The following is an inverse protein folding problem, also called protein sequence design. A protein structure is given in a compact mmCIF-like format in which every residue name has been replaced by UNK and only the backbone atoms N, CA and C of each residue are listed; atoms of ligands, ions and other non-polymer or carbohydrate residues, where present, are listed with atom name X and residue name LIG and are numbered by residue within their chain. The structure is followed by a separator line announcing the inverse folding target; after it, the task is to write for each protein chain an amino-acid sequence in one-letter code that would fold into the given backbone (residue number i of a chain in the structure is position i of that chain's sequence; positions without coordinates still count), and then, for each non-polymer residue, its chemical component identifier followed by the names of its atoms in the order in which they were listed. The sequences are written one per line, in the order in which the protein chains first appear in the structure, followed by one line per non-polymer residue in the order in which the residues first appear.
data_IF_497365122143
#
_entry.id   IF_497365122143
#
_cell.length_a   1.000
_cell.length_b   1.000
_cell.length_c   1.000
_cell.angle_alpha   90.00
_cell.angle_beta   90.00
_cell.angle_gamma   90.00
#
_symmetry.space_group_name_H-M   'P 1'
#
loop_
_entity.id
_entity.type
_entity.pdbx_description
1 polymer ?
#
# COMPACT_ATOMS: atom_id res chain seq x y z
N UNK A 1 -9.61 -38.57 -15.07
CA UNK A 1 -8.65 -37.13 -14.56
C UNK A 1 -7.26 -37.15 -15.05
N UNK A 2 -7.10 -36.52 -15.77
CA UNK A 2 -5.58 -36.86 -16.28
C UNK A 2 -4.57 -35.89 -16.42
N UNK A 3 -3.65 -36.02 -15.44
CA UNK A 3 -2.65 -35.28 -15.10
C UNK A 3 -1.62 -34.61 -15.62
N UNK A 4 -1.65 -33.63 -16.02
CA UNK A 4 -0.01 -33.13 -16.99
C UNK A 4 0.72 -32.17 -16.33
N UNK A 5 1.80 -33.03 -15.59
CA UNK A 5 2.57 -32.14 -14.97
C UNK A 5 3.64 -31.65 -16.10
N UNK A 6 3.53 -30.63 -15.91
CA UNK A 6 5.21 -29.60 -16.29
C UNK A 6 6.13 -29.23 -15.24
N UNK A 7 7.12 -30.06 -14.96
CA UNK A 7 7.94 -29.26 -13.70
C UNK A 7 9.68 -29.38 -14.52
N UNK A 8 10.08 -28.13 -14.18
CA UNK A 8 11.31 -27.87 -14.66
C UNK A 8 12.07 -27.41 -13.64
N UNK A 9 13.27 -27.91 -12.92
CA UNK A 9 14.67 -27.24 -12.37
C UNK A 9 14.86 -28.26 -11.91
N UNK A 10 16.34 -28.61 -12.56
CA UNK A 10 17.56 -29.17 -12.16
C UNK A 10 18.41 -29.95 -13.44
N UNK A 11 18.65 -29.50 -14.35
CA UNK A 11 20.02 -30.22 -15.25
C UNK A 11 20.22 -31.48 -15.25
N UNK A 12 19.19 -32.51 -15.22
CA UNK A 12 19.19 -33.53 -16.40
C UNK A 12 18.37 -34.12 -16.93
N UNK A 13 19.45 -34.38 -18.55
CA UNK A 13 18.26 -34.24 -19.95
C UNK A 13 18.47 -35.69 -20.47
N UNK A 14 17.59 -36.52 -19.44
CA UNK A 14 17.44 -37.79 -19.95
C UNK A 14 16.51 -38.80 -19.07
N UNK A 15 14.69 -38.52 -19.42
CA UNK A 15 14.18 -39.71 -19.30
C UNK A 15 13.47 -39.84 -18.41
N UNK A 16 11.81 -40.95 -18.17
CA UNK A 16 10.80 -40.22 -17.18
C UNK A 16 10.74 -41.04 -16.09
N UNK A 17 10.83 -40.96 -15.26
CA UNK A 17 9.83 -41.59 -13.95
C UNK A 17 9.69 -40.94 -12.59
N UNK A 18 8.38 -40.21 -11.99
CA UNK A 18 7.88 -40.20 -11.12
C UNK A 18 6.88 -40.79 -10.86
N UNK A 19 7.32 -41.90 -9.70
CA UNK A 19 6.24 -42.88 -9.36
C UNK A 19 5.60 -41.84 -7.73
N UNK A 20 4.45 -41.62 -7.20
CA UNK A 20 4.30 -41.69 -5.58
C UNK A 20 4.04 -43.34 -5.65
N UNK A 21 4.32 -43.62 -4.05
CA UNK A 21 3.58 -44.97 -3.47
C UNK A 21 2.39 -44.82 -2.78
N UNK A 22 1.63 -45.69 -2.53
CA UNK A 22 0.65 -45.82 -1.99
C UNK A 22 0.73 -46.00 -0.41
N UNK A 23 -0.17 -44.42 0.13
CA UNK A 23 0.58 -44.71 1.81
C UNK A 23 1.19 -43.15 2.11
N UNK A 24 1.27 -42.21 0.80
CA UNK A 24 2.17 -40.73 0.95
C UNK A 24 0.44 -40.48 1.21
N UNK A 25 0.68 -39.68 2.45
CA UNK A 25 -0.44 -38.75 3.15
C UNK A 25 0.00 -37.37 3.19
N UNK A 26 -0.87 -36.76 2.08
CA UNK A 26 -1.55 -35.30 2.11
C UNK A 26 -2.02 -34.69 2.98
N UNK A 27 -1.33 -33.31 3.53
CA UNK A 27 -2.21 -32.29 4.22
C UNK A 27 -2.50 -31.13 3.51
N UNK A 28 -3.59 -30.72 3.84
CA UNK A 28 -3.84 -29.18 2.63
C UNK A 28 -4.78 -28.35 3.75
N UNK A 29 -4.74 -27.16 3.19
CA UNK A 29 -5.03 -26.03 3.81
C UNK A 29 -6.04 -25.08 2.52
N UNK A 30 -7.32 -24.44 2.92
CA UNK A 30 -7.93 -23.93 2.27
C UNK A 30 -7.99 -22.73 2.19
N UNK A 31 -8.84 -21.76 1.47
CA UNK A 31 -9.00 -20.10 1.79
C UNK A 31 -10.30 -20.28 1.05
N UNK A 32 -11.47 -19.49 1.25
CA UNK A 32 -12.74 -19.32 0.26
C UNK A 32 -13.73 -20.62 0.47
N UNK A 33 -13.41 -21.34 1.01
CA UNK A 33 -14.81 -22.47 1.34
C UNK A 33 -15.17 -22.29 1.96
N UNK A 34 -16.67 -22.07 2.13
CA UNK A 34 -17.68 -22.39 3.34
C UNK A 34 -17.88 -24.08 3.60
N UNK A 35 -17.17 -24.15 4.36
CA UNK A 35 -16.94 -25.60 4.65
C UNK A 35 -18.23 -26.21 5.66
N UNK A 36 -19.02 -26.85 4.96
CA UNK A 36 -19.96 -27.40 6.09
C UNK A 36 -19.82 -28.80 5.57
N UNK A 37 -18.72 -29.00 6.67
CA UNK A 37 -18.35 -30.05 6.97
C UNK A 37 -19.34 -30.87 8.24
N UNK A 38 -20.62 -31.37 7.52
CA UNK A 38 -21.86 -31.37 8.73
C UNK A 38 -21.47 -32.42 9.80
N UNK A 39 -20.29 -33.99 9.41
CA UNK A 39 -19.70 -35.38 9.28
C UNK A 39 -19.02 -35.75 9.62
N UNK A 40 -17.82 -34.63 9.52
CA UNK A 40 -16.68 -35.03 9.92
C UNK A 40 -15.54 -36.45 8.94
N UNK A 41 -15.59 -36.79 7.51
CA UNK A 41 -15.71 -37.91 6.87
C UNK A 41 -14.70 -37.95 6.58
N UNK A 42 -13.96 -35.94 5.86
CA UNK A 42 -12.77 -36.00 4.97
C UNK A 42 -13.26 -35.72 3.36
N UNK A 43 -14.74 -36.13 3.07
CA UNK A 43 -15.09 -35.84 1.80
C UNK A 43 -15.87 -34.46 1.59
N UNK A 44 -15.13 -33.82 0.28
CA UNK A 44 -15.79 -32.83 -0.33
C UNK A 44 -17.35 -33.30 -1.41
N UNK A 45 -18.05 -32.98 -0.99
CA UNK A 45 -19.37 -33.23 -1.75
C UNK A 45 -19.42 -31.69 -2.06
N UNK A 46 -19.93 -31.75 -3.87
CA UNK A 46 -20.67 -30.75 -4.79
C UNK A 46 -21.89 -31.09 -5.33
N UNK A 47 -22.66 -30.37 -5.67
CA UNK A 47 -23.59 -30.53 -6.51
C UNK A 47 -23.05 -30.19 -7.64
N UNK A 48 -23.09 -30.90 -9.18
CA UNK A 48 -22.82 -30.55 -10.61
C UNK A 48 -24.16 -30.06 -10.90
N UNK A 49 -24.18 -28.73 -11.56
CA UNK A 49 -25.05 -28.08 -12.95
C UNK A 49 -24.62 -28.99 -14.15
N UNK A 50 -26.06 -29.81 -14.07
CA UNK A 50 -26.27 -30.39 -15.55
C UNK A 50 -25.71 -30.06 -16.76
N UNK A 51 -25.75 -28.28 -16.50
CA UNK A 51 -25.45 -27.81 -18.01
C UNK A 51 -23.93 -27.43 -18.55
N UNK A 52 -23.19 -27.38 -17.10
CA UNK A 52 -21.42 -27.86 -17.49
C UNK A 52 -20.95 -28.72 -18.08
N UNK A 53 -20.28 -28.48 -19.28
CA UNK A 53 -19.53 -29.70 -20.06
C UNK A 53 -18.02 -30.21 -19.20
N UNK A 54 -17.89 -29.16 -18.46
CA UNK A 54 -16.11 -29.39 -17.92
C UNK A 54 -16.59 -28.98 -16.19
N UNK A 55 -15.64 -29.00 -15.39
CA UNK A 55 -15.14 -28.44 -14.07
C UNK A 55 -13.85 -28.80 -13.77
N UNK A 56 -13.02 -27.25 -13.17
CA UNK A 56 -11.84 -27.65 -13.06
C UNK A 56 -11.41 -26.93 -11.62
N UNK A 57 -10.62 -28.05 -11.09
CA UNK A 57 -10.32 -27.96 -9.73
C UNK A 57 -8.81 -27.71 -9.31
N UNK A 58 -7.98 -26.71 -8.45
CA UNK A 58 -6.56 -26.25 -8.64
C UNK A 58 -6.01 -26.97 -7.69
N UNK A 59 -4.86 -26.56 -7.24
CA UNK A 59 -4.11 -27.07 -6.05
C UNK A 59 -2.78 -26.82 -5.89
N UNK A 60 -2.54 -26.15 -5.06
CA UNK A 60 -0.68 -25.62 -4.85
C UNK A 60 -0.13 -25.91 -3.30
N UNK A 61 1.35 -26.42 -3.33
CA UNK A 61 1.60 -27.16 -2.13
C UNK A 61 3.39 -26.70 -1.46
N UNK A 62 3.19 -26.04 -0.57
CA UNK A 62 4.71 -25.33 -0.01
C UNK A 62 5.00 -26.78 1.36
N UNK A 63 6.32 -27.45 1.27
CA UNK A 63 6.91 -28.63 2.14
C UNK A 63 7.57 -27.56 3.32
N UNK A 64 7.77 -28.19 4.45
CA UNK A 64 9.23 -28.31 5.24
C UNK A 64 9.24 -29.34 6.41
N UNK A 65 10.04 -30.22 6.36
CA UNK A 65 10.14 -30.55 7.08
C UNK A 65 11.07 -30.95 8.42
N UNK A 66 10.96 -31.05 9.67
CA UNK A 66 11.79 -30.95 10.73
C UNK A 66 11.19 -30.93 12.37
N UNK A 67 10.02 -31.31 12.27
CA UNK A 67 9.55 -30.90 13.84
C UNK A 67 8.37 -32.44 14.41
N UNK A 68 8.81 -33.14 15.42
CA UNK A 68 8.15 -34.04 16.36
C UNK A 68 6.61 -34.02 15.90
N UNK A 69 5.80 -34.54 15.56
CA UNK A 69 4.19 -34.48 15.76
C UNK A 69 3.91 -34.23 17.45
N UNK A 70 3.10 -33.49 17.11
CA UNK A 70 2.38 -32.74 18.21
C UNK A 70 1.32 -34.61 19.37
N UNK A 71 1.56 -34.53 20.93
CA UNK A 71 1.26 -34.87 21.70
C UNK A 71 -0.27 -34.67 21.39
N UNK A 72 -1.26 -36.05 20.72
CA UNK A 72 -2.57 -36.19 20.69
C UNK A 72 -3.31 -36.10 21.73
N UNK A 73 -4.10 -35.09 22.29
CA UNK A 73 -5.13 -34.89 23.35
C UNK A 73 -6.16 -35.39 23.21
N UNK A 74 -6.89 -36.61 23.57
CA UNK A 74 -8.48 -36.38 23.64
C UNK A 74 -9.40 -35.65 23.92
N UNK A 75 -9.86 -35.13 22.86
CA UNK A 75 -10.74 -34.13 22.66
C UNK A 75 -12.34 -34.36 23.70
N UNK A 76 -12.32 -33.30 24.46
CA UNK A 76 -13.76 -33.98 24.91
C UNK A 76 -15.26 -33.67 24.31
N UNK A 77 -16.44 -34.19 24.28
CA UNK A 77 -17.61 -33.93 24.03
C UNK A 77 -17.61 -32.58 23.05
N UNK A 78 -17.38 -32.45 21.77
CA UNK A 78 -17.85 -31.15 21.16
C UNK A 78 -18.93 -30.32 22.50
N UNK A 79 -18.68 -29.02 22.69
CA UNK A 79 -19.98 -27.93 23.02
C UNK A 79 -20.07 -27.61 21.87
N UNK A 80 -21.70 -27.05 22.10
CA UNK A 80 -22.31 -25.65 20.97
C UNK A 80 -22.12 -24.73 21.67
N UNK A 81 -21.09 -24.20 20.97
CA UNK A 81 -21.17 -23.30 21.64
C UNK A 81 -21.60 -21.53 20.53
N UNK A 82 -22.13 -21.78 19.67
CA UNK A 82 -23.09 -21.10 18.55
C UNK A 82 -24.40 -21.85 17.88
N UNK A 83 -24.97 -21.20 16.87
CA UNK A 83 -25.92 -21.64 16.27
C UNK A 83 -26.27 -20.86 15.20
N UNK A 84 -26.53 -21.69 14.14
CA UNK A 84 -26.49 -20.91 12.93
C UNK A 84 -28.19 -20.07 12.83
N UNK A 85 -27.44 -18.70 12.46
CA UNK A 85 -28.11 -17.04 12.28
C UNK A 85 -27.20 -16.58 13.62
N UNK A 86 -26.43 -16.67 14.52
CA UNK A 86 -25.51 -15.90 15.34
C UNK A 86 -24.56 -15.97 14.33
N UNK A 87 -23.59 -14.83 13.96
CA UNK A 87 -22.52 -14.41 13.59
C UNK A 87 -21.19 -14.53 14.54
N UNK A 88 -20.20 -15.61 14.27
CA UNK A 88 -19.08 -16.13 14.87
C UNK A 88 -18.07 -15.50 13.55
N UNK A 89 -17.32 -15.06 14.11
CA UNK A 89 -16.55 -14.25 12.64
C UNK A 89 -16.68 -14.10 11.30
N UNK A 90 -17.30 -13.37 10.86
CA UNK A 90 -17.45 -12.83 9.33
C UNK A 90 -18.32 -11.36 9.06
N UNK A 91 -18.44 -10.81 10.15
CA UNK A 91 -19.54 -9.75 10.37
C UNK A 91 -18.42 -8.16 9.69
N UNK A 92 -17.63 -8.33 8.62
CA UNK A 92 -16.92 -8.00 8.12
C UNK A 92 -17.97 -6.75 6.26
N UNK A 93 -18.70 -7.17 5.83
CA UNK A 93 -19.62 -7.37 4.98
C UNK A 93 -21.21 -7.03 5.47
N UNK A 94 -21.58 -6.35 5.16
CA UNK A 94 -23.24 -5.83 5.43
C UNK A 94 -24.48 -5.15 4.29
N UNK A 95 -24.78 -4.98 4.65
CA UNK A 95 -26.29 -4.74 3.96
C UNK A 95 -26.56 -3.53 5.24
N UNK A 96 -26.64 -2.06 4.55
CA UNK A 96 -26.68 -0.93 5.24
C UNK A 96 -27.93 -0.77 5.73
N UNK A 97 -27.89 -0.97 7.20
CA UNK A 97 -29.16 -0.37 7.96
C UNK A 97 -29.88 0.54 7.42
N UNK A 98 -31.04 0.91 7.04
CA UNK A 98 -31.65 2.46 7.28
C UNK A 98 -31.41 2.89 5.61
N UNK A 99 -30.92 1.87 4.57
CA UNK A 99 -30.74 2.22 3.53
C UNK A 99 -31.84 2.18 2.48
N UNK A 100 -32.22 2.74 1.59
CA UNK A 100 -33.07 2.92 0.73
C UNK A 100 -33.20 2.74 -0.44
N UNK A 101 -32.57 1.43 -1.07
CA UNK A 101 -32.22 1.59 -2.20
C UNK A 101 -33.07 1.51 -3.12
N UNK A 102 -32.83 2.07 -4.38
CA UNK A 102 -33.54 2.92 -5.89
C UNK A 102 -34.15 1.63 -6.59
N UNK A 103 -35.07 1.34 -6.98
CA UNK A 103 -35.37 0.32 -8.04
C UNK A 103 -34.30 -1.08 -8.07
N UNK A 104 -33.65 -1.11 -8.77
CA UNK A 104 -32.50 -2.44 -8.82
C UNK A 104 -31.40 -1.99 -8.42
N UNK A 105 -31.33 -1.20 -7.38
CA UNK A 105 -29.51 -1.06 -6.72
C UNK A 105 -29.45 -1.68 -5.38
N UNK A 106 -28.84 -2.94 -5.62
CA UNK A 106 -27.79 -3.17 -4.26
C UNK A 106 -26.87 -2.93 -3.48
N UNK A 107 -26.86 -1.81 -2.45
CA UNK A 107 -26.01 -1.88 -1.77
C UNK A 107 -25.21 -2.11 -0.33
N UNK A 108 -24.10 -2.57 -0.52
CA UNK A 108 -23.55 -2.97 0.73
C UNK A 108 -22.64 -2.27 1.27
N UNK A 109 -21.66 -2.51 2.19
CA UNK A 109 -20.69 -2.12 2.74
C UNK A 109 -19.40 -3.16 3.34
N UNK A 110 -18.50 -2.88 2.86
CA UNK A 110 -17.08 -3.55 2.65
C UNK A 110 -15.71 -2.79 3.72
N UNK A 111 -15.21 -3.54 4.30
CA UNK A 111 -13.87 -2.72 5.13
C UNK A 111 -13.10 -2.77 3.58
N UNK A 112 -12.25 -1.41 4.03
CA UNK A 112 -11.40 -0.86 3.06
C UNK A 112 -10.37 -1.52 2.93
N UNK A 113 -9.67 -2.45 3.98
CA UNK A 113 -8.76 -3.57 3.65
C UNK A 113 -9.20 -4.66 2.58
N UNK A 114 -10.27 -4.86 2.05
CA UNK A 114 -10.78 -5.55 1.02
C UNK A 114 -11.05 -5.17 -0.36
N UNK A 115 -10.27 -5.91 -0.96
CA UNK A 115 -10.62 -5.84 -2.63
C UNK A 115 -11.61 -6.59 -2.65
N UNK A 116 -12.67 -5.74 -3.38
CA UNK A 116 -14.02 -6.50 -3.84
C UNK A 116 -14.08 -6.65 -5.41
N UNK A 117 -14.49 -8.19 -5.66
CA UNK A 117 -14.37 -8.20 -6.98
C UNK A 117 -15.76 -8.15 -8.02
N UNK A 118 -15.50 -7.92 -8.95
CA UNK A 118 -16.70 -7.64 -9.74
C UNK A 118 -17.89 -8.95 -9.58
N UNK A 119 -17.50 -9.93 -9.34
CA UNK A 119 -18.49 -10.92 -8.94
C UNK A 119 -18.95 -11.55 -7.25
N UNK A 120 -18.50 -10.49 -6.38
CA UNK A 120 -18.45 -10.98 -4.59
C UNK A 120 -19.77 -10.98 -5.17
N UNK A 121 -20.36 -12.00 -4.35
CA UNK A 121 -21.97 -11.79 -3.41
C UNK A 121 -22.28 -10.76 -2.31
N UNK A 122 -23.32 -9.98 -2.72
CA UNK A 122 -23.97 -9.34 -1.76
C UNK A 122 -24.19 -10.22 -0.31
N UNK A 123 -23.49 -9.29 0.85
CA UNK A 123 -23.62 -9.82 2.10
C UNK A 123 -25.54 -10.12 2.44
N UNK A 124 -26.00 -11.18 3.07
CA UNK A 124 -27.24 -11.11 3.96
C UNK A 124 -27.58 -10.15 5.69
N UNK A 125 -26.17 -10.08 6.04
CA UNK A 125 -26.16 -9.54 7.36
C UNK A 125 -26.33 -8.09 7.24
N UNK A 126 -27.61 -7.32 8.05
CA UNK A 126 -27.39 -6.27 7.87
C UNK A 126 -27.30 -5.25 9.68
N UNK A 127 -26.18 -4.13 9.06
CA UNK A 127 -25.34 -3.46 10.03
C UNK A 127 -25.37 -1.83 9.72
N UNK A 128 -25.50 -0.89 10.19
CA UNK A 128 -25.19 0.61 10.51
C UNK A 128 -23.67 0.46 9.86
N UNK A 129 -23.75 1.41 9.00
CA UNK A 129 -22.51 1.67 8.53
C UNK A 129 -21.86 2.94 9.36
N UNK A 130 -20.72 2.53 9.96
CA UNK A 130 -20.23 3.55 10.88
C UNK A 130 -18.76 3.56 10.72
N UNK A 131 -17.93 4.61 10.86
CA UNK A 131 -16.62 5.05 10.62
C UNK A 131 -16.07 5.71 11.88
N UNK A 132 -15.23 5.94 12.31
CA UNK A 132 -14.93 6.25 13.37
C UNK A 132 -12.94 6.79 12.80
N UNK A 133 -12.83 8.07 13.82
CA UNK A 133 -11.59 8.55 13.20
C UNK A 133 -11.26 10.09 14.94
N UNK A 134 -9.87 9.81 14.62
CA UNK A 134 -9.45 10.96 15.76
C UNK A 134 -10.06 12.36 14.65
N UNK A 135 -9.84 13.57 15.13
CA UNK A 135 -9.44 14.48 14.65
C UNK A 135 -8.32 14.89 13.78
N UNK A 136 -8.26 15.50 12.63
CA UNK A 136 -6.85 15.52 12.34
C UNK A 136 -6.70 14.52 11.41
N UNK A 137 -7.70 13.57 11.40
CA UNK A 137 -7.38 11.90 10.18
C UNK A 137 -8.20 12.08 9.03
N UNK A 138 -7.92 10.71 8.55
CA UNK A 138 -7.93 10.77 6.96
C UNK A 138 -8.71 9.51 6.85
N UNK A 139 -10.23 9.25 7.36
CA UNK A 139 -10.75 7.99 7.47
C UNK A 139 -11.58 7.57 5.90
N UNK A 140 -11.38 6.39 5.37
CA UNK A 140 -11.88 5.88 4.56
C UNK A 140 -12.92 4.45 4.57
N UNK A 141 -14.28 4.69 4.05
CA UNK A 141 -14.89 3.51 3.91
C UNK A 141 -15.47 3.45 2.19
N UNK A 142 -15.85 2.15 2.00
CA UNK A 142 -16.20 1.71 0.54
C UNK A 142 -17.84 1.18 0.62
N UNK A 143 -18.29 1.51 -0.44
CA UNK A 143 -19.49 1.21 -0.65
C UNK A 143 -19.41 0.33 -1.57
N UNK A 144 -20.08 -1.12 -1.75
CA UNK A 144 -20.31 -1.53 -3.38
C UNK A 144 -21.50 -1.43 -3.32
N UNK A 145 -22.04 -1.02 -4.87
CA UNK A 145 -23.09 -1.31 -5.53
C UNK A 145 -23.10 -1.85 -6.65
N UNK A 146 -23.99 -2.62 -6.89
CA UNK A 146 -24.34 -3.48 -7.68
C UNK A 146 -26.01 -3.43 -8.62
N UNK A 147 -26.01 -3.24 -9.49
CA UNK A 147 -27.34 -2.89 -9.99
C UNK A 147 -27.30 -3.77 -10.88
N UNK A 148 -28.84 -4.24 -11.20
CA UNK A 148 -29.46 -5.74 -12.52
C UNK A 148 -29.23 -4.45 -13.87
N UNK A 149 -29.35 -3.59 -14.14
CA UNK A 149 -29.29 -3.33 -15.06
C UNK A 149 -28.32 -2.11 -15.47
N UNK A 150 -28.18 -1.45 -16.33
CA UNK A 150 -26.76 -0.14 -16.79
C UNK A 150 -27.55 0.91 -16.38
N UNK A 151 -26.96 1.62 -15.56
CA UNK A 151 -27.29 2.58 -15.45
C UNK A 151 -26.28 3.53 -15.13
N UNK A 152 -26.56 5.39 -14.90
CA UNK A 152 -25.33 6.18 -14.79
C UNK A 152 -26.09 6.89 -13.84
N UNK A 153 -25.53 7.22 -12.89
CA UNK A 153 -26.29 8.14 -11.27
C UNK A 153 -24.61 8.99 -10.91
N UNK A 154 -25.85 9.91 -10.37
CA UNK A 154 -24.75 11.03 -10.11
C UNK A 154 -24.89 10.44 -8.35
N UNK A 155 -23.63 10.44 -7.81
CA UNK A 155 -23.26 10.11 -5.99
C UNK A 155 -22.80 11.01 -5.55
N UNK A 156 -23.38 11.28 -4.15
CA UNK A 156 -22.59 12.51 -3.62
C UNK A 156 -23.32 12.01 -1.83
N UNK A 157 -22.36 13.21 -1.33
CA UNK A 157 -22.58 12.91 0.32
C UNK A 157 -23.12 14.12 0.98
N UNK A 158 -23.66 14.42 1.88
CA UNK A 158 -24.08 15.27 2.51
C UNK A 158 -23.48 15.66 3.65
N UNK A 159 -23.37 16.99 3.95
CA UNK A 159 -22.53 17.20 5.30
C UNK A 159 -22.82 16.03 6.27
N UNK A 160 -21.55 16.17 6.96
CA UNK A 160 -21.69 15.03 8.34
C UNK A 160 -22.27 16.21 9.50
N UNK A 161 -22.99 15.44 10.32
CA UNK A 161 -23.81 16.85 10.90
C UNK A 161 -23.98 16.59 12.32
N UNK A 162 -23.71 17.15 13.41
CA UNK A 162 -24.29 16.76 14.90
C UNK A 162 -24.90 17.96 15.57
N UNK A 163 -26.02 18.41 15.78
CA UNK A 163 -26.35 19.24 16.43
C UNK A 163 -26.33 20.32 15.35
N UNK A 164 -25.76 21.78 16.10
CA UNK A 164 -25.00 22.57 15.45
C UNK A 164 -23.88 22.63 14.56
N UNK A 165 -22.88 21.71 15.00
CA UNK A 165 -21.61 21.26 14.49
C UNK A 165 -21.46 20.49 13.07
N UNK A 166 -20.99 20.94 12.15
CA UNK A 166 -20.37 20.33 10.71
C UNK A 166 -19.28 20.10 10.23
N UNK A 167 -19.31 18.67 9.79
CA UNK A 167 -18.24 18.72 8.80
C UNK A 167 -18.68 18.54 7.23
N UNK A 168 -17.86 19.76 6.41
CA UNK A 168 -18.59 20.00 4.94
C UNK A 168 -18.52 18.62 4.04
N UNK A 169 -19.20 18.13 3.55
CA UNK A 169 -19.30 17.48 2.30
C UNK A 169 -18.10 17.60 1.82
N UNK A 170 -17.50 19.24 1.04
CA UNK A 170 -15.70 19.55 0.47
C UNK A 170 -14.78 18.85 1.71
N UNK A 171 -15.03 18.15 2.41
CA UNK A 171 -13.91 17.35 3.11
C UNK A 171 -14.07 16.02 2.78
N UNK A 172 -14.82 15.18 1.86
CA UNK A 172 -15.16 14.30 1.47
C UNK A 172 -14.31 13.90 0.15
N UNK A 173 -13.65 13.23 0.26
CA UNK A 173 -13.31 12.52 -1.50
C UNK A 173 -14.43 11.68 -1.99
N UNK A 174 -14.58 11.80 -3.17
CA UNK A 174 -14.88 10.33 -3.76
C UNK A 174 -14.02 9.77 -5.38
N UNK A 175 -13.92 8.69 -4.92
CA UNK A 175 -13.57 7.67 -5.92
C UNK A 175 -14.15 6.59 -6.54
N UNK A 176 -14.11 5.80 -7.99
CA UNK A 176 -14.47 4.58 -8.54
C UNK A 176 -13.59 4.10 -8.13
N UNK A 177 -13.83 2.94 -7.67
CA UNK A 177 -12.31 2.00 -7.81
C UNK A 177 -12.46 1.16 -9.50
N UNK A 178 -11.57 1.18 -9.68
CA UNK A 178 -11.26 0.59 -11.03
C UNK A 178 -10.68 -0.88 -10.90
N UNK A 179 -11.00 -1.32 -12.51
CA UNK A 179 -10.69 -2.56 -12.38
C UNK A 179 -9.42 -3.10 -13.27
N UNK A 180 -8.78 -3.72 -12.92
CA UNK A 180 -7.46 -3.81 -13.76
C UNK A 180 -7.44 -5.14 -14.15
N UNK A 181 -7.24 -5.40 -15.56
CA UNK A 181 -7.47 -6.89 -16.39
C UNK A 181 -5.79 -7.42 -16.17
N UNK A 182 -5.54 -8.45 -14.88
CA UNK A 182 -4.60 -9.15 -14.46
C UNK A 182 -4.28 -10.30 -15.60
N UNK A 183 -3.39 -10.16 -16.16
CA UNK A 183 -3.13 -11.43 -17.37
C UNK A 183 -2.14 -12.14 -16.85
N UNK A 184 -1.16 -12.03 -16.06
CA UNK A 184 0.08 -12.60 -15.89
C UNK A 184 0.11 -12.64 -14.35
N UNK A 185 0.32 -13.70 -13.71
CA UNK A 185 1.19 -13.89 -12.45
C UNK A 185 2.33 -13.62 -12.13
N UNK A 186 2.87 -13.07 -11.02
CA UNK A 186 4.48 -12.68 -10.68
C UNK A 186 4.75 -13.74 -9.54
N UNK A 187 3.67 -14.16 -8.69
CA UNK A 187 3.87 -15.46 -7.65
C UNK A 187 2.51 -16.10 -7.66
N UNK A 188 2.79 -17.13 -6.91
CA UNK A 188 1.52 -18.12 -6.40
C UNK A 188 0.82 -17.71 -5.83
N UNK A 189 0.76 -16.19 -4.75
CA UNK A 189 -0.35 -15.48 -4.38
C UNK A 189 -1.15 -15.08 -5.07
N UNK A 190 -0.80 -14.90 -6.44
CA UNK A 190 -1.47 -13.56 -7.12
C UNK A 190 -2.80 -14.29 -7.76
N UNK A 191 -3.78 -13.56 -8.25
CA UNK A 191 -4.57 -14.05 -8.84
C UNK A 191 -5.03 -13.38 -10.29
N UNK A 192 -5.54 -14.12 -10.87
CA UNK A 192 -5.84 -13.52 -12.56
C UNK A 192 -7.39 -12.62 -12.44
N UNK A 193 -7.11 -12.15 -13.57
CA UNK A 193 -8.44 -11.18 -13.76
C UNK A 193 -8.57 -10.12 -13.40
N UNK A 194 -9.85 -9.61 -13.43
CA UNK A 194 -10.61 -8.00 -13.28
C UNK A 194 -10.11 -8.00 -11.81
N UNK A 195 -9.17 -7.07 -11.44
CA UNK A 195 -8.57 -7.07 -10.12
C UNK A 195 -8.99 -5.16 -9.46
N UNK A 196 -9.64 -4.84 -8.60
CA UNK A 196 -10.01 -3.53 -7.82
C UNK A 196 -8.83 -3.17 -7.25
N UNK A 197 -8.20 -1.96 -7.98
CA UNK A 197 -7.07 -1.78 -7.72
C UNK A 197 -7.03 -0.06 -7.72
N UNK A 198 -7.07 0.86 -8.79
CA UNK A 198 -7.02 2.30 -8.91
C UNK A 198 -7.89 2.58 -8.36
N UNK A 199 -8.29 3.46 -7.72
CA UNK A 199 -9.09 4.87 -7.38
C UNK A 199 -9.05 6.22 -8.06
N UNK A 200 -9.93 5.42 -9.17
CA UNK A 200 -10.28 6.93 -9.86
C UNK A 200 -11.01 7.99 -9.25
N UNK A 201 -10.45 9.29 -9.22
CA UNK A 201 -11.29 10.56 -8.76
C UNK A 201 -12.40 10.84 -9.48
N UNK A 202 -13.46 10.67 -8.78
CA UNK A 202 -15.04 11.31 -9.50
C UNK A 202 -15.11 12.86 -8.22
N UNK A 203 -15.64 13.82 -9.05
CA UNK A 203 -16.68 15.05 -8.92
C UNK A 203 -17.40 14.59 -7.99
N UNK A 204 -17.31 15.32 -6.64
CA UNK A 204 -18.95 15.01 -5.32
C UNK A 204 -20.20 15.75 -6.36
N UNK A 205 -21.11 14.48 -6.89
CA UNK A 205 -22.11 14.93 -7.35
C UNK A 205 -22.11 14.30 -8.73
N UNK A 206 -20.81 13.89 -9.31
CA UNK A 206 -20.80 13.69 -10.86
C UNK A 206 -21.18 11.61 -10.64
N UNK A 207 -21.36 12.00 -11.82
CA UNK A 207 -21.92 11.01 -12.84
C UNK A 207 -21.30 9.31 -12.48
N UNK A 208 -21.19 8.40 -12.00
CA UNK A 208 -20.88 7.07 -11.92
C UNK A 208 -21.37 6.15 -13.28
N UNK A 209 -21.29 5.67 -13.76
CA UNK A 209 -21.84 4.14 -14.10
C UNK A 209 -22.01 3.17 -13.92
N UNK A 210 -22.80 1.87 -13.47
CA UNK A 210 -22.65 1.17 -13.05
C UNK A 210 -23.39 0.07 -14.05
N UNK A 211 -21.94 -0.93 -14.45
CA UNK A 211 -22.92 -1.84 -15.48
C UNK A 211 -23.77 -2.62 -14.51
N UNK A 212 -24.99 -3.69 -15.85
CA UNK A 212 -25.40 -4.65 -15.24
C UNK A 212 -24.97 -5.93 -14.37
N UNK A 213 -25.76 -6.03 -13.51
CA UNK A 213 -24.93 -7.22 -13.08
C UNK A 213 -23.02 -7.30 -12.90
N UNK A 214 -22.79 -6.31 -12.30
CA UNK A 214 -21.63 -6.01 -11.54
C UNK A 214 -21.68 -5.12 -10.68
N UNK A 215 -20.62 -5.74 -9.82
CA UNK A 215 -19.84 -4.95 -8.50
C UNK A 215 -19.29 -3.73 -8.97
N UNK A 216 -19.72 -2.07 -8.78
CA UNK A 216 -18.68 -1.24 -8.75
C UNK A 216 -18.67 -0.27 -7.28
N UNK A 217 -17.48 -0.84 -6.65
CA UNK A 217 -17.08 -0.08 -5.44
C UNK A 217 -16.97 1.21 -6.14
N UNK A 218 -17.34 2.16 -5.01
CA UNK A 218 -17.47 3.32 -4.79
C UNK A 218 -16.42 3.64 -3.20
N UNK A 219 -15.41 4.47 -3.20
CA UNK A 219 -14.03 4.66 -2.22
C UNK A 219 -14.24 6.54 -1.93
N UNK A 220 -14.87 6.51 -0.58
CA UNK A 220 -14.73 7.72 0.35
C UNK A 220 -13.70 8.19 1.07
N UNK A 221 -13.24 8.92 1.54
CA UNK A 221 -12.36 9.61 2.50
C UNK A 221 -12.61 10.75 2.76
N UNK A 222 -12.85 10.59 3.98
CA UNK A 222 -13.41 12.20 5.12
C UNK A 222 -12.32 12.20 6.01
N UNK A 223 -11.84 13.68 5.58
CA UNK A 223 -10.51 14.45 6.36
C UNK A 223 -11.56 14.92 7.28
N UNK A 224 -10.97 14.44 8.89
CA UNK A 224 -11.93 15.01 9.83
C UNK A 224 -10.83 16.55 10.21
N UNK A 225 -11.43 17.74 10.19
CA UNK A 225 -11.46 18.89 10.96
C UNK A 225 -10.50 18.67 11.94
N UNK A 226 -9.04 19.08 12.37
CA UNK A 226 -8.39 19.31 13.50
C UNK A 226 -9.19 20.08 14.86
N UNK A 227 -10.03 20.58 14.19
CA UNK A 227 -11.03 21.49 15.05
C UNK A 227 -12.50 20.65 15.08
N UNK A 228 -12.76 19.69 14.90
CA UNK A 228 -14.08 19.58 14.66
C UNK A 228 -14.19 18.61 16.40
N UNK A 229 -15.55 18.88 16.71
CA UNK A 229 -16.24 18.21 17.91
C UNK A 229 -16.41 17.36 18.06
N UNK A 230 -15.69 16.76 18.90
CA UNK A 230 -15.92 15.43 19.35
C UNK A 230 -17.16 14.54 19.55
N UNK A 231 -17.75 13.61 19.17
CA UNK A 231 -19.26 13.11 18.70
C UNK A 231 -19.81 11.90 17.47
N UNK A 232 -20.53 12.12 17.63
CA UNK A 232 -21.53 10.55 16.46
C UNK A 232 -22.04 12.05 15.62
N UNK A 233 -21.25 12.34 14.27
CA UNK A 233 -21.89 12.71 13.34
C UNK A 233 -22.73 12.04 12.09
N UNK A 234 -23.53 12.68 11.19
CA UNK A 234 -24.37 11.09 10.48
C UNK A 234 -24.52 12.45 9.35
N UNK A 235 -24.53 11.80 7.87
CA UNK A 235 -24.96 12.01 6.59
C UNK A 235 -25.17 11.00 5.77
N UNK A 236 -25.57 11.42 5.15
CA UNK A 236 -26.10 10.62 4.05
C UNK A 236 -25.60 10.70 2.76
N UNK A 237 -25.08 9.58 2.08
CA UNK A 237 -24.94 9.15 0.57
C UNK A 237 -26.14 9.03 -0.26
N UNK A 238 -25.95 9.63 -1.40
CA UNK A 238 -27.29 9.48 -2.35
C UNK A 238 -26.76 9.20 -4.02
N UNK A 239 -27.22 8.03 -4.28
CA UNK A 239 -26.86 7.04 -5.51
C UNK A 239 -28.24 7.25 -6.34
N UNK A 240 -28.04 8.53 -7.42
CA UNK A 240 -29.87 8.41 -7.58
C UNK A 240 -30.36 9.18 -6.84
N UNK A 241 -31.24 8.13 -6.40
CA UNK A 241 -32.87 8.52 -5.30
C UNK A 241 -32.24 7.39 -4.65
N UNK A 242 -31.05 6.46 -4.22
CA UNK A 242 -31.12 5.12 -3.31
C UNK A 242 -30.09 6.32 -2.47
N UNK A 243 -30.50 5.95 -0.93
CA UNK A 243 -29.90 7.31 0.39
C UNK A 243 -29.61 6.06 0.82
N UNK A 244 -28.10 6.24 1.76
CA UNK A 244 -27.46 5.33 2.36
C UNK A 244 -26.93 6.20 3.78
N UNK A 245 -27.64 6.08 4.86
CA UNK A 245 -26.66 6.64 6.25
C UNK A 245 -25.54 5.90 6.55
N UNK A 246 -24.45 7.22 7.01
CA UNK A 246 -23.63 6.93 7.29
C UNK A 246 -23.18 7.92 8.32
N UNK A 247 -22.21 7.09 9.52
CA UNK A 247 -22.63 7.68 10.80
C UNK A 247 -20.60 7.85 11.11
N UNK A 248 -20.16 8.95 11.34
CA UNK A 248 -18.94 9.38 11.70
C UNK A 248 -18.64 9.65 13.36
N UNK A 249 -18.08 8.74 14.28
CA UNK A 249 -17.76 8.89 15.52
C UNK A 249 -16.77 9.57 15.50
N UNK A 250 -15.97 10.94 15.73
CA UNK A 250 -14.89 11.37 16.28
C UNK A 250 -14.42 11.75 17.58
N UNK A 251 -13.72 10.84 17.87
CA UNK A 251 -12.87 10.86 19.24
C UNK A 251 -12.33 12.05 19.49
N UNK A 252 -12.21 12.04 20.86
CA UNK A 252 -11.97 13.14 21.74
C UNK A 252 -10.38 13.48 21.59
N UNK A 253 -9.36 13.30 20.28
CA UNK A 253 -8.10 13.77 20.75
C UNK A 253 -7.89 14.08 19.18
N UNK A 254 -6.77 14.83 18.73
CA UNK A 254 -6.18 15.05 18.07
C UNK A 254 -5.33 14.23 16.83
N UNK A 255 -4.64 14.02 16.10
CA UNK A 255 -3.74 12.91 15.37
C UNK A 255 -2.31 14.17 15.78
N UNK A 256 -1.52 13.96 16.39
CA UNK A 256 -0.28 14.88 15.85
C UNK A 256 0.02 15.29 14.84
N UNK A 257 0.27 16.80 14.39
CA UNK A 257 0.94 17.39 12.90
C UNK A 257 2.36 16.47 12.93
N UNK A 258 2.91 16.34 13.56
CA UNK A 258 4.28 15.30 13.50
C UNK A 258 4.49 14.10 13.02
N UNK A 259 4.63 13.46 12.23
CA UNK A 259 4.66 12.22 11.76
C UNK A 259 6.11 11.72 12.83
N UNK A 260 5.53 10.62 13.81
CA UNK A 260 6.57 10.42 14.88
C UNK A 260 7.30 9.28 14.57
N UNK A 261 6.20 8.24 13.93
CA UNK A 261 6.85 6.65 13.24
C UNK A 261 8.32 7.08 12.07
N UNK A 262 9.45 7.29 11.83
CA UNK A 262 10.49 7.20 11.44
C UNK A 262 10.13 6.01 10.39
N UNK A 263 10.15 6.13 9.27
CA UNK A 263 9.71 5.23 8.34
C UNK A 263 10.63 5.74 7.20
N UNK A 264 10.43 4.68 5.88
CA UNK A 264 11.68 4.78 4.99
C UNK A 264 10.38 4.35 3.73
N UNK A 265 9.69 5.25 2.66
CA UNK A 265 9.00 4.46 1.59
C UNK A 265 9.17 4.24 0.69
N UNK A 266 9.96 3.52 -0.61
CA UNK A 266 10.60 3.36 -1.15
C UNK A 266 9.17 3.61 -2.37
N UNK A 267 9.99 4.78 -2.91
CA UNK A 267 9.38 5.08 -4.45
C UNK A 267 9.97 5.46 -5.48
N UNK A 268 8.84 5.33 -6.94
CA UNK A 268 9.69 5.25 -8.23
C UNK A 268 9.41 6.63 -8.82
N UNK A 269 10.03 7.98 -7.86
CA UNK A 269 10.12 9.08 -8.16
C UNK A 269 10.17 9.58 -9.97
N UNK A 270 11.26 8.91 -10.18
CA UNK A 270 11.19 9.15 -11.48
C UNK A 270 10.54 8.55 -12.78
N UNK A 271 9.95 7.55 -12.37
CA UNK A 271 9.06 6.96 -13.10
C UNK A 271 7.29 7.48 -13.03
N UNK A 272 7.08 7.81 -11.75
CA UNK A 272 5.80 8.66 -11.42
C UNK A 272 5.77 10.25 -12.07
N UNK A 273 6.98 10.80 -12.32
CA UNK A 273 7.12 12.11 -12.92
C UNK A 273 7.10 11.90 -14.91
N UNK A 274 7.59 11.00 -15.43
CA UNK A 274 7.48 10.47 -16.30
C UNK A 274 6.19 10.06 -16.73
N UNK A 275 5.63 9.28 -16.01
CA UNK A 275 4.29 9.01 -16.55
C UNK A 275 3.17 9.87 -16.54
N UNK A 276 3.18 10.71 -15.39
CA UNK A 276 2.03 12.03 -15.42
C UNK A 276 2.73 13.12 -16.04
N UNK A 277 3.67 13.34 -16.44
CA UNK A 277 3.97 14.58 -17.60
C UNK A 277 4.94 15.32 -16.74
N UNK A 278 5.19 15.44 -15.72
CA UNK A 278 6.18 16.44 -15.40
C UNK A 278 7.45 16.05 -15.91
N UNK A 279 7.71 15.17 -16.15
CA UNK A 279 8.77 15.11 -17.38
C UNK A 279 8.78 14.72 -18.42
N UNK A 280 9.23 14.82 -19.88
CA UNK A 280 9.25 14.07 -20.92
C UNK A 280 10.48 13.68 -21.97
N UNK A 281 10.60 12.47 -21.62
CA UNK A 281 12.10 12.13 -22.22
C UNK A 281 12.97 12.55 -21.68
N UNK A 282 13.02 13.07 -19.83
CA UNK A 282 14.13 13.48 -19.21
C UNK A 282 14.12 15.41 -18.69
N UNK A 283 12.98 15.62 -19.81
CA UNK A 283 13.01 17.19 -19.68
C UNK A 283 11.86 17.46 -18.75
N UNK A 284 12.63 18.41 -18.29
CA UNK A 284 11.24 19.19 -17.26
C UNK A 284 10.13 19.94 -17.60
N UNK A 285 9.32 19.82 -17.24
CA UNK A 285 7.39 20.22 -17.78
C UNK A 285 7.32 21.23 -16.99
N UNK A 286 6.36 22.56 -17.10
CA UNK A 286 6.04 23.56 -16.24
C UNK A 286 5.18 22.97 -15.17
N UNK A 287 4.68 21.64 -14.90
CA UNK A 287 4.31 21.64 -13.98
C UNK A 287 4.66 20.05 -12.91
N UNK A 288 5.88 20.11 -12.83
CA UNK A 288 6.98 19.54 -12.28
C UNK A 288 6.50 19.54 -10.86
N UNK A 289 6.88 20.26 -10.44
CA UNK A 289 7.04 21.60 -8.90
C UNK A 289 5.61 20.81 -8.46
N UNK A 290 4.35 21.38 -9.23
CA UNK A 290 3.28 20.96 -8.83
C UNK A 290 2.59 19.62 -8.27
N UNK A 291 3.10 18.78 -9.22
CA UNK A 291 2.95 17.09 -9.21
C UNK A 291 3.87 16.82 -7.97
N UNK A 292 5.05 16.84 -8.06
CA UNK A 292 5.76 16.83 -6.56
C UNK A 292 5.42 16.85 -5.20
N UNK A 293 4.73 18.18 -5.38
CA UNK A 293 4.20 18.71 -3.57
C UNK A 293 2.99 18.43 -3.71
N UNK A 294 1.96 17.89 -4.63
CA UNK A 294 0.91 17.03 -4.78
C UNK A 294 1.28 15.72 -3.75
N UNK A 295 2.45 15.38 -4.48
CA UNK A 295 2.88 14.12 -4.23
C UNK A 295 3.30 14.21 -2.72
N UNK A 296 4.15 14.88 -2.41
CA UNK A 296 4.76 14.89 -1.01
C UNK A 296 3.58 15.35 0.36
N UNK A 297 2.94 15.89 -0.38
CA UNK A 297 1.50 16.45 0.64
C UNK A 297 0.31 14.63 0.59
N UNK A 298 0.16 14.36 -0.32
CA UNK A 298 -0.25 12.74 -0.12
C UNK A 298 0.77 12.17 0.99
N UNK A 299 2.01 12.32 0.76
CA UNK A 299 2.36 11.04 1.58
C UNK A 299 2.70 11.90 2.96
N UNK A 300 2.69 13.18 3.39
CA UNK A 300 2.14 13.67 4.94
C UNK A 300 0.65 13.28 5.36
N UNK A 301 -0.03 13.55 3.86
CA UNK A 301 -1.30 13.33 4.98
C UNK A 301 -1.83 11.69 5.21
N UNK A 302 -0.69 10.97 4.75
CA UNK A 302 -1.05 9.40 4.81
C UNK A 302 -0.08 9.19 6.28
N UNK A 303 1.05 9.74 6.79
CA UNK A 303 2.06 9.57 7.48
C UNK A 303 2.78 8.65 7.14
N UNK A 304 2.96 8.81 5.81
CA UNK A 304 3.92 7.92 5.16
C UNK A 304 5.32 9.12 4.70
N UNK A 305 6.77 8.50 4.96
CA UNK A 305 7.99 9.25 5.01
C UNK A 305 8.48 8.39 3.93
N UNK A 306 8.71 9.43 2.57
CA UNK A 306 9.73 8.55 1.18
C UNK A 306 10.79 8.75 1.38
N UNK A 307 11.80 7.49 1.17
CA UNK A 307 12.93 7.39 0.80
C UNK A 307 13.66 8.66 0.87
N UNK A 308 13.13 9.07 -0.83
CA UNK A 308 13.62 10.81 -0.97
C UNK A 308 13.29 11.81 -0.80
N UNK A 309 13.39 12.23 0.77
CA UNK A 309 12.73 13.89 1.25
C UNK A 309 13.50 14.63 0.57
N UNK A 310 14.33 14.39 -0.25
CA UNK A 310 15.53 15.45 -0.67
C UNK A 310 14.91 15.32 -2.75
N UNK A 311 14.32 14.59 -2.83
CA UNK A 311 14.27 14.31 -4.10
C UNK A 311 13.75 15.70 -4.96
N UNK A 312 14.37 16.18 -6.13
CA UNK A 312 15.06 15.46 -7.09
C UNK A 312 16.63 15.21 -6.83
N UNK A 313 16.98 16.05 -5.75
CA UNK A 313 18.51 16.50 -5.11
C UNK A 313 19.18 15.16 -4.38
N UNK A 314 18.77 14.96 -3.33
CA UNK A 314 19.70 14.46 -1.82
C UNK A 314 21.18 14.67 -1.94
N UNK A 315 21.73 14.41 -0.55
CA UNK A 315 23.22 14.89 -0.48
C UNK A 315 24.05 14.02 -1.08
N UNK A 316 23.52 13.20 -2.16
CA UNK A 316 24.23 12.57 -3.16
C UNK A 316 25.35 13.46 -4.75
N UNK A 317 26.56 13.57 -3.82
CA UNK A 317 27.33 13.94 -5.07
C UNK A 317 27.70 12.24 -6.41
N UNK A 318 27.48 13.39 -7.56
CA UNK A 318 27.19 14.53 -8.32
C UNK A 318 25.66 14.95 -8.05
N UNK A 319 24.34 14.65 -7.00
CA UNK A 319 23.19 14.97 -7.09
C UNK A 319 23.12 15.09 -6.03
N UNK A 320 22.41 16.95 -6.19
CA UNK A 320 21.89 17.35 -5.82
C UNK A 320 22.71 18.62 -4.55
N UNK A 321 23.46 18.39 -4.25
CA UNK A 321 24.81 19.33 -3.98
C UNK A 321 26.22 19.07 -4.65
N UNK A 322 26.80 20.42 -4.90
CA UNK A 322 28.40 20.51 -5.53
C UNK A 322 29.46 19.78 -4.37
N UNK A 323 30.37 19.61 -4.48
CA UNK A 323 31.27 19.01 -3.71
C UNK A 323 32.95 19.25 -4.23
N UNK A 324 33.98 20.05 -4.23
CA UNK A 324 34.89 20.54 -5.03
C UNK A 324 35.85 19.63 -5.06
N UNK A 325 36.00 18.67 -4.33
CA UNK A 325 36.80 17.33 -4.24
C UNK A 325 38.18 17.63 -2.83
N UNK A 326 37.96 19.01 -2.42
CA UNK A 326 39.10 19.61 -1.89
C UNK A 326 38.24 19.86 -0.18
N UNK A 327 36.74 19.09 0.41
CA UNK A 327 36.52 19.35 1.65
C UNK A 327 35.46 20.56 1.42
N UNK A 328 34.79 20.98 0.76
CA UNK A 328 33.36 22.32 0.32
C UNK A 328 32.80 21.36 -0.31
N UNK A 329 31.32 21.44 0.56
CA UNK A 329 30.52 21.07 0.03
C UNK A 329 29.50 22.10 0.18
N UNK A 330 28.58 22.34 -1.17
CA UNK A 330 27.40 23.32 -1.41
C UNK A 330 26.48 22.59 -1.09
N UNK A 331 25.70 22.47 -0.43
CA UNK A 331 24.50 21.84 -0.79
C UNK A 331 23.21 23.02 -1.29
N UNK A 332 23.75 24.27 -1.51
CA UNK A 332 22.58 25.64 -2.06
C UNK A 332 23.09 26.46 -3.46
N UNK A 333 23.42 25.27 -4.20
CA UNK A 333 24.23 25.61 -5.38
C UNK A 333 23.04 25.98 -6.17
N UNK A 334 22.16 25.01 -6.26
CA UNK A 334 21.35 24.79 -7.87
C UNK A 334 19.50 25.37 -7.41
N UNK A 335 19.44 26.55 -6.32
CA UNK A 335 18.05 26.63 -6.12
C UNK A 335 17.11 25.42 -5.79
N UNK A 336 16.07 25.73 -6.48
CA UNK A 336 14.91 25.01 -6.40
C UNK A 336 15.47 23.20 -6.21
N UNK A 337 16.70 23.05 -7.23
CA UNK A 337 17.14 21.64 -7.58
C UNK A 337 18.28 20.81 -6.11
N UNK A 338 18.52 22.04 -5.47
CA UNK A 338 19.77 21.72 -4.11
C UNK A 338 18.74 20.89 -2.79
N UNK A 339 19.48 20.51 -2.59
CA UNK A 339 19.24 19.59 -0.84
C UNK A 339 19.16 20.52 0.04
N UNK A 340 19.24 22.21 0.13
CA UNK A 340 19.41 22.99 1.10
C UNK A 340 18.04 23.39 1.05
N UNK A 341 17.44 23.80 -0.46
CA UNK A 341 16.14 24.71 -0.75
C UNK A 341 15.01 23.17 -0.32
N UNK A 342 15.24 22.17 -1.08
CA UNK A 342 14.78 20.89 -0.69
C UNK A 342 13.93 20.72 0.95
N UNK A 343 15.57 20.26 1.66
CA UNK A 343 15.19 20.77 3.13
C UNK A 343 14.51 21.26 3.60
N UNK A 344 14.65 22.67 3.45
CA UNK A 344 13.46 23.38 4.37
C UNK A 344 12.56 23.10 3.78
N UNK A 345 11.77 22.85 2.65
CA UNK A 345 10.85 22.56 2.24
C UNK A 345 10.22 21.53 2.44
N UNK A 346 10.58 20.69 2.58
CA UNK A 346 10.06 19.20 2.62
C UNK A 346 10.60 18.40 4.15
N UNK A 347 11.45 18.95 4.38
CA UNK A 347 12.34 18.01 6.13
C UNK A 347 11.64 19.18 7.02
N UNK A 348 12.12 20.45 6.75
CA UNK A 348 11.46 21.43 7.93
C UNK A 348 10.20 21.73 7.58
N UNK A 349 9.65 21.40 6.93
CA UNK A 349 8.21 21.41 6.69
C UNK A 349 7.56 22.91 6.35
N UNK A 350 8.49 24.12 5.88
CA UNK A 350 7.95 24.86 5.24
C UNK A 350 6.97 25.18 4.57
N UNK A 351 6.09 24.42 3.60
CA UNK A 351 5.41 24.71 2.46
C UNK A 351 4.60 22.87 2.85
N UNK A 352 5.24 22.37 3.86
CA UNK A 352 4.17 21.05 3.79
C UNK A 352 3.55 20.88 5.04
N UNK A 353 2.21 19.99 5.24
CA UNK A 353 1.95 19.25 6.39
C UNK A 353 1.90 20.37 7.56
N UNK A 354 1.33 21.44 7.30
CA UNK A 354 0.90 22.27 8.34
C UNK A 354 2.39 23.30 8.82
N UNK A 355 3.36 22.64 8.63
CA UNK A 355 4.55 23.67 8.73
C UNK A 355 5.45 22.45 9.52
N UNK A 356 5.79 21.42 10.12
CA UNK A 356 5.85 20.25 10.59
C UNK A 356 7.52 19.27 9.54
N UNK A 357 7.23 19.49 8.31
CA UNK A 357 7.88 18.24 7.59
C UNK A 357 7.79 17.05 7.62
N UNK A 358 8.51 16.43 6.86
CA UNK A 358 9.17 14.50 7.51
C UNK A 358 9.92 14.80 8.43
N UNK A 359 9.52 13.60 9.44
CA UNK A 359 10.66 12.95 10.71
C UNK A 359 11.78 12.23 10.16
N UNK A 360 12.08 12.09 9.17
CA UNK A 360 13.31 11.22 9.13
C UNK A 360 13.79 11.71 7.19
N UNK A 361 15.45 11.43 7.21
CA UNK A 361 15.63 11.48 5.59
C UNK A 361 16.84 10.94 5.35
N UNK A 362 17.09 10.24 3.76
CA UNK A 362 18.41 9.14 3.99
C UNK A 362 19.39 10.56 3.67
N UNK A 363 20.19 10.29 3.90
CA UNK A 363 21.23 11.35 3.67
C UNK A 363 22.14 10.54 2.32
N UNK A 364 22.53 9.55 2.43
CA UNK A 364 22.84 8.87 1.42
C UNK A 364 22.80 7.94 1.20
N UNK A 365 22.57 6.42 -0.41
CA UNK A 365 22.03 5.31 -0.12
C UNK A 365 23.53 4.87 -0.98
N UNK A 366 23.36 3.60 -0.94
CA UNK A 366 24.77 2.98 -1.89
C UNK A 366 24.44 3.67 -3.29
N UNK A 367 25.86 3.02 -4.20
CA UNK A 367 25.94 3.78 -5.34
C UNK A 367 25.31 2.39 -5.90
N UNK A 368 25.83 1.16 -5.74
CA UNK A 368 25.43 -0.05 -6.28
C UNK A 368 24.27 -0.86 -5.28
N UNK A 369 23.28 -1.70 -5.69
CA UNK A 369 22.52 -2.84 -4.67
C UNK A 369 23.14 -4.13 -4.62
N UNK A 370 24.94 -4.38 -4.90
CA UNK A 370 25.89 -4.75 -4.94
C UNK A 370 26.55 -4.44 -3.34
N UNK A 371 26.53 -5.37 -2.53
CA UNK A 371 27.31 -4.88 -1.43
C UNK A 371 28.90 -4.49 -1.44
N UNK A 372 29.54 -5.29 -2.58
CA UNK A 372 30.78 -5.16 -2.77
C UNK A 372 30.87 -3.27 -3.87
N UNK A 373 29.85 -3.34 -4.46
CA UNK A 373 29.97 -1.96 -5.02
C UNK A 373 29.22 -0.69 -4.75
N UNK A 374 28.85 -0.96 -3.16
CA UNK A 374 28.12 0.03 -2.62
C UNK A 374 29.28 1.22 -3.08
N UNK A 375 30.33 1.62 -2.50
CA UNK A 375 31.23 2.47 -2.88
C UNK A 375 31.44 2.81 -4.35
N UNK A 376 31.38 4.32 -5.06
CA UNK A 376 31.38 4.68 -6.73
C UNK A 376 32.86 3.58 -6.91
N UNK A 377 32.99 3.43 -8.23
CA UNK A 377 34.08 2.66 -8.97
C UNK A 377 35.58 4.26 -8.66
N UNK A 378 35.19 5.41 -8.99
CA UNK A 378 36.48 6.02 -8.72
C UNK A 378 35.17 7.44 -7.91
N UNK A 379 36.41 8.33 -7.52
CA UNK A 379 35.95 9.47 -6.72
C UNK A 379 36.71 10.48 -6.60
N UNK A 380 36.20 11.82 -7.15
CA UNK A 380 37.55 13.18 -7.08
C UNK A 380 38.71 12.57 -8.34
N UNK A 381 38.39 12.09 -9.21
CA UNK A 381 39.56 11.42 -9.72
C UNK A 381 40.23 10.40 -9.46
N UNK A 382 40.36 9.72 -8.34
CA UNK A 382 40.54 8.53 -7.61
C UNK A 382 40.22 7.18 -7.97
N UNK A 383 40.55 6.58 -8.48
CA UNK A 383 40.29 5.06 -8.78
C UNK A 383 39.82 4.23 -7.47
N UNK A 384 39.14 3.33 -7.13
CA UNK A 384 38.75 2.76 -5.95
C UNK A 384 39.60 1.34 -6.22
N UNK A 385 40.39 1.16 -7.00
CA UNK A 385 40.34 -0.26 -7.52
C UNK A 385 39.45 -1.59 -7.11
N UNK A 386 40.12 -2.54 -6.98
CA UNK A 386 39.29 -3.97 -7.39
C UNK A 386 38.89 -4.11 -6.11
N UNK A 387 39.95 -3.94 -4.87
CA UNK A 387 39.44 -4.19 -3.04
C UNK A 387 37.88 -3.39 -2.74
N UNK A 388 37.24 -3.68 -2.54
CA UNK A 388 35.69 -3.30 -2.20
C UNK A 388 35.67 -2.08 -1.39
N UNK A 389 36.39 -1.96 -0.40
CA UNK A 389 36.88 -0.50 0.36
C UNK A 389 37.21 0.49 -0.21
N UNK A 390 38.17 0.16 -1.03
CA UNK A 390 38.84 0.99 -1.88
C UNK A 390 40.48 1.07 -1.52
N UNK A 391 41.49 1.76 -2.48
CA UNK A 391 42.43 1.94 -1.60
C UNK A 391 43.22 3.08 -1.32
N UNK A 392 44.33 3.74 -0.63
CA UNK A 392 44.62 5.15 0.24
C UNK A 392 44.00 5.99 -0.19
N UNK A 393 44.09 6.39 -1.67
CA UNK A 393 44.14 7.69 -2.36
C UNK A 393 42.77 8.35 -2.31
N UNK A 394 41.98 6.91 -2.78
CA UNK A 394 40.30 6.91 -2.99
C UNK A 394 39.77 6.95 -1.90
N UNK A 395 40.44 6.89 -0.34
CA UNK A 395 39.37 6.39 0.64
C UNK A 395 40.22 8.03 1.54
N UNK A 396 40.97 8.43 0.98
CA UNK A 396 41.30 9.87 1.39
C UNK A 396 40.37 10.98 1.10
N UNK A 397 40.09 10.83 -0.14
CA UNK A 397 38.80 11.64 -0.79
C UNK A 397 37.62 11.30 -0.39
N UNK A 398 37.03 10.15 -0.37
CA UNK A 398 35.88 9.82 -0.24
C UNK A 398 35.83 10.01 1.61
N UNK A 399 36.44 9.99 2.11
CA UNK A 399 36.11 10.16 3.90
C UNK A 399 36.39 11.66 3.92
N UNK A 400 37.03 12.53 3.31
CA UNK A 400 36.90 13.63 3.58
C UNK A 400 35.39 14.66 2.93
N UNK A 401 34.84 14.04 2.10
CA UNK A 401 33.64 14.08 1.03
C UNK A 401 32.27 13.94 2.49
N UNK A 402 32.57 12.94 3.04
CA UNK A 402 31.89 12.34 4.38
C UNK A 402 32.02 13.21 6.00
N UNK A 403 33.20 13.96 5.63
CA UNK A 403 33.54 14.71 6.65
C UNK A 403 32.59 16.03 6.48
N UNK A 404 32.47 16.36 4.98
CA UNK A 404 31.74 17.57 4.81
C UNK A 404 30.39 17.12 5.07
N UNK A 405 30.01 16.26 4.69
CA UNK A 405 28.28 15.68 4.34
C UNK A 405 27.95 15.86 6.08
N UNK A 406 29.02 15.05 6.81
CA UNK A 406 28.55 15.07 8.52
C UNK A 406 28.79 16.31 8.81
N UNK A 407 29.11 17.37 8.91
CA UNK A 407 29.75 18.90 9.20
C UNK A 407 28.47 19.60 8.64
N UNK A 408 27.56 19.06 7.54
CA UNK A 408 26.77 20.27 6.66
C UNK A 408 25.31 19.20 8.26
N UNK A 409 25.35 18.24 7.97
CA UNK A 409 23.92 17.35 8.27
C UNK A 409 24.28 17.87 9.69
N UNK A 410 25.44 18.01 10.78
CA UNK A 410 25.00 18.24 11.98
C UNK A 410 25.14 19.68 11.75
N UNK A 411 25.24 20.91 11.14
CA UNK A 411 25.12 22.00 11.47
C UNK A 411 23.53 22.45 11.83
N UNK A 412 22.43 21.80 11.84
CA UNK A 412 21.46 22.07 12.65
C UNK A 412 21.23 20.32 13.27
N UNK A 413 20.09 21.16 14.64
CA UNK A 413 20.14 19.84 15.21
C UNK A 413 19.00 19.25 14.61
N UNK A 414 18.31 19.81 13.28
CA UNK A 414 16.85 19.15 12.84
C UNK A 414 17.26 17.73 11.99
N UNK A 415 18.69 18.05 11.02
CA UNK A 415 19.03 17.56 10.43
C UNK A 415 19.67 16.30 11.13
N UNK A 416 20.50 16.72 12.24
CA UNK A 416 21.25 15.86 13.29
C UNK A 416 20.17 14.90 13.54
N UNK A 417 19.12 14.74 13.96
CA UNK A 417 18.12 14.17 14.70
C UNK A 417 17.41 13.18 13.73
N UNK A 418 17.12 14.46 11.92
CA UNK A 418 16.36 13.05 11.57
C UNK A 418 17.04 12.37 10.19
N UNK A 419 18.23 12.85 10.11
CA UNK A 419 19.64 12.00 9.30
C UNK A 419 19.72 10.58 9.50
N UNK A 420 19.55 9.30 8.78
CA UNK A 420 19.87 8.39 8.47
C UNK A 420 20.80 8.04 7.52
N UNK A 421 21.61 6.79 7.42
CA UNK A 421 22.61 6.29 6.51
C UNK A 421 22.01 4.89 5.89
N UNK A 422 22.31 4.80 4.75
CA UNK A 422 21.66 3.55 4.38
C UNK A 422 23.22 3.20 3.22
N UNK A 423 24.78 2.56 3.63
CA UNK A 423 25.13 2.47 2.84
C UNK A 423 25.74 1.30 2.62
N UNK A 424 24.98 0.04 3.11
CA UNK A 424 25.11 -1.36 1.87
C UNK A 424 23.90 -1.53 1.75
N UNK A 425 23.34 -1.98 0.89
CA UNK A 425 22.20 -3.02 0.57
C UNK A 425 22.65 -4.25 0.58
N UNK A 426 21.50 -4.53 1.25
CA UNK A 426 21.31 -6.33 1.10
C UNK A 426 23.09 -7.23 1.42
N UNK A 427 23.28 -6.60 2.96
CA UNK A 427 24.59 -7.64 3.33
C UNK A 427 24.12 -8.83 3.85
N UNK A 428 24.91 -9.92 3.23
CA UNK A 428 24.44 -11.13 3.51
C UNK A 428 25.06 -11.70 4.13
N UNK A 429 26.74 -11.14 4.55
CA UNK A 429 27.61 -11.72 5.60
C UNK A 429 28.58 -10.72 6.32
N UNK A 430 28.87 -10.89 7.51
CA UNK A 430 29.82 -10.11 8.14
C UNK A 430 31.32 -9.31 7.02
N UNK A 431 31.95 -9.40 6.36
CA UNK A 431 32.63 -8.72 5.78
C UNK A 431 31.38 -7.88 5.00
N UNK A 432 30.87 -8.13 4.46
CA UNK A 432 29.76 -6.74 3.97
C UNK A 432 29.29 -5.84 4.63
N UNK A 433 29.02 -5.81 5.64
CA UNK A 433 28.87 -4.39 6.61
C UNK A 433 30.19 -3.82 6.99
N UNK A 434 31.07 -4.92 6.92
CA UNK A 434 32.99 -3.87 7.01
C UNK A 434 33.28 -3.38 5.74
N UNK A 435 32.81 -3.90 4.50
CA UNK A 435 33.04 -3.24 3.08
C UNK A 435 33.14 -1.58 3.19
N UNK A 436 32.23 -1.31 4.25
CA UNK A 436 32.22 0.25 4.14
C UNK A 436 32.64 1.47 5.26
N UNK A 437 33.30 0.39 6.31
CA UNK A 437 33.77 1.06 7.17
C UNK A 437 34.84 1.74 7.45
#
# INVERSE_FOLDING_TARGET
MEFHTRDNVDGDVSGPTGLWNDGDQLLLWFDNLRLVDQNGGGVIRWNADGSAAKYYIYFDVLTHEGHPQPALATLGAATLTGAPGSPEAGGYYHLISGATPAGSLSVWAAPPVEKILKTNTAPVASASLRIQAAKDEFEPFQLVVRSSSLQNLNVSISNFTKGSDTIPAAQVTLHRVDYVPLTQLSDHFGRLGDWPDPLYPVAMGGSVTFPANTNQPLWFTVHVPRTAAAGVYNATVTIGTATIPVQLEVWNFALPQQIHLAGEWGFGWSDVVERYKGTIGGSVQPCYWTLVDALYEDFANHRLTPKGVGWPAGLNYPGGVEYNCNGVLSPDAWGDWDFHTLAQKYLSGSELDNGVGFPSFLIRGPYDNSPPDSRRPSFCNEDRGIDPPGNAAYNTKWFQYWTAVSNYVGSTADYANKGYYHIVNEPQILSDYTIVA
#
